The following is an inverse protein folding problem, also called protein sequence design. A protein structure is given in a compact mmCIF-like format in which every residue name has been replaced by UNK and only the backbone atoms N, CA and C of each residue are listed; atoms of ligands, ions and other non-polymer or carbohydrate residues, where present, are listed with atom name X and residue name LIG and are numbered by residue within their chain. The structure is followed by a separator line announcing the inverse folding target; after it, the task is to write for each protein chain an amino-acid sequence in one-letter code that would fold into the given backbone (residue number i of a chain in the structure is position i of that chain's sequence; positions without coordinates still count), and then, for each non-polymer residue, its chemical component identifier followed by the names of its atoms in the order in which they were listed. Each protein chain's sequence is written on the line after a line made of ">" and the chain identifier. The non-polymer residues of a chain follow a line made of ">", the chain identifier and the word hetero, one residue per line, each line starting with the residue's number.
data_IF_530652382378
#
_entry.id   IF_530652382378
#
_cell.length_a   1.000
_cell.length_b   1.000
_cell.length_c   1.000
_cell.angle_alpha   90.00
_cell.angle_beta   90.00
_cell.angle_gamma   90.00
#
_symmetry.space_group_name_H-M   'P 1'
#
loop_
_entity.id
_entity.type
_entity.pdbx_description
1 polymer ?
#
# COMPACT_ATOMS: atom_id res chain seq x y z
N UNK A 1 -3.97 8.44 25.98
CA UNK A 1 -3.05 7.68 25.72
C UNK A 1 -2.52 7.34 24.57
N UNK A 2 -3.52 7.20 23.42
CA UNK A 2 -2.94 7.06 22.31
C UNK A 2 -3.65 8.49 21.38
N UNK A 3 -1.95 9.25 20.89
CA UNK A 3 -1.26 10.93 20.40
C UNK A 3 -0.50 10.78 19.48
N UNK A 4 -0.84 11.90 18.38
CA UNK A 4 0.10 12.06 17.79
C UNK A 4 1.84 12.74 18.65
N UNK A 5 3.01 12.22 17.79
CA UNK A 5 4.01 11.86 19.13
C UNK A 5 4.06 13.72 18.78
N UNK A 6 3.54 14.61 18.47
CA UNK A 6 3.53 15.63 18.96
C UNK A 6 3.00 16.49 20.14
N UNK A 7 2.19 15.84 20.43
CA UNK A 7 0.93 15.96 21.03
C UNK A 7 1.27 14.89 22.54
N UNK A 8 2.36 14.10 22.60
CA UNK A 8 2.69 13.36 23.62
C UNK A 8 4.03 14.48 24.79
N UNK A 9 3.08 14.26 26.18
CA UNK A 9 4.16 14.96 27.41
C UNK A 9 4.52 13.68 27.22
N UNK A 10 5.41 13.99 28.44
CA UNK A 10 6.40 12.92 29.29
C UNK A 10 5.83 11.98 30.09
N UNK A 11 4.62 12.38 31.05
CA UNK A 11 3.70 11.79 31.68
C UNK A 11 3.22 10.57 31.06
N UNK A 12 2.00 10.89 29.73
CA UNK A 12 0.97 10.48 28.80
C UNK A 12 2.02 9.32 28.48
N UNK A 13 3.20 9.55 27.70
CA UNK A 13 4.35 8.86 27.63
C UNK A 13 4.71 7.66 28.42
N UNK A 14 4.88 8.24 29.66
CA UNK A 14 5.49 7.21 30.53
C UNK A 14 4.08 6.42 31.14
N UNK A 15 2.85 6.91 31.08
CA UNK A 15 1.89 6.24 31.63
C UNK A 15 1.47 4.32 30.73
N UNK A 16 1.85 4.62 29.19
CA UNK A 16 1.57 3.92 28.78
C UNK A 16 3.50 2.83 28.39
N UNK A 17 3.97 3.31 28.91
CA UNK A 17 5.11 2.45 28.44
C UNK A 17 5.48 1.68 29.81
N UNK A 18 5.55 2.75 30.66
CA UNK A 18 5.93 2.03 32.22
C UNK A 18 5.26 0.76 32.85
N UNK A 19 3.46 0.55 32.64
CA UNK A 19 3.98 -0.64 33.06
C UNK A 19 4.01 -1.88 31.93
N UNK A 20 4.62 -1.39 31.16
CA UNK A 20 4.81 -2.93 30.14
C UNK A 20 6.36 -2.97 30.28
N UNK A 21 7.37 -1.56 29.86
CA UNK A 21 8.44 -1.90 29.74
C UNK A 21 9.33 -1.77 31.28
N UNK A 22 9.23 -1.62 31.99
CA UNK A 22 9.77 -1.22 33.36
C UNK A 22 9.17 -2.85 33.98
N UNK A 23 8.03 -3.11 33.82
CA UNK A 23 7.71 -4.12 34.49
C UNK A 23 8.65 -5.57 34.21
N UNK A 24 8.82 -5.62 32.61
CA UNK A 24 9.64 -6.56 31.96
C UNK A 24 10.90 -5.95 32.39
N UNK A 25 11.38 -5.10 32.51
CA UNK A 25 12.69 -4.68 33.31
C UNK A 25 12.79 -5.10 34.91
N UNK A 26 12.33 -4.94 35.04
CA UNK A 26 12.40 -5.37 37.06
C UNK A 26 12.10 -7.32 36.88
N UNK A 27 11.03 -7.87 36.19
CA UNK A 27 11.15 -8.94 36.01
C UNK A 27 12.49 -9.98 35.09
N UNK A 28 12.92 -9.05 34.55
CA UNK A 28 14.55 -9.68 33.93
C UNK A 28 15.30 -9.66 35.53
N UNK A 29 14.91 -8.06 35.91
CA UNK A 29 16.19 -8.39 37.13
C UNK A 29 16.00 -9.29 37.91
N UNK A 30 14.88 -9.28 38.70
CA UNK A 30 14.35 -10.29 39.78
C UNK A 30 15.00 -11.61 39.04
N UNK A 31 15.04 -12.17 37.53
CA UNK A 31 15.25 -13.70 37.41
C UNK A 31 16.47 -14.10 36.45
N UNK A 32 17.13 -13.16 36.59
CA UNK A 32 18.56 -12.92 36.29
C UNK A 32 19.57 -13.96 36.31
N UNK A 33 19.44 -14.35 37.82
CA UNK A 33 20.11 -15.59 38.24
C UNK A 33 19.26 -17.08 38.23
N UNK A 34 18.60 -16.76 37.88
CA UNK A 34 17.15 -18.12 37.73
C UNK A 34 17.69 -19.15 36.45
N UNK A 35 17.64 -20.21 36.97
CA UNK A 35 17.15 -21.09 35.41
C UNK A 35 16.47 -21.65 34.77
N UNK A 36 15.96 -20.57 34.34
CA UNK A 36 14.18 -20.12 33.40
C UNK A 36 14.78 -21.30 31.92
N UNK A 37 13.24 -22.18 32.17
CA UNK A 37 13.71 -22.41 30.88
C UNK A 37 12.68 -21.84 29.36
N UNK A 38 12.38 -20.94 29.78
CA UNK A 38 11.74 -19.55 28.62
C UNK A 38 11.63 -17.93 29.60
N UNK A 39 11.70 -17.52 28.83
CA UNK A 39 11.05 -15.78 29.41
C UNK A 39 11.03 -14.92 28.23
N UNK A 40 9.38 -15.34 27.98
CA UNK A 40 8.52 -14.88 26.79
C UNK A 40 8.38 -13.62 27.19
N UNK A 41 8.21 -12.63 26.23
CA UNK A 41 7.63 -11.16 25.89
C UNK A 41 6.96 -11.06 24.70
N UNK A 42 5.44 -10.58 25.44
CA UNK A 42 4.84 -10.03 24.22
C UNK A 42 4.76 -8.39 23.69
N UNK A 43 5.29 -8.43 23.02
CA UNK A 43 5.43 -7.28 21.80
C UNK A 43 4.41 -7.37 20.99
N UNK A 44 4.30 -6.13 19.75
CA UNK A 44 3.76 -6.16 18.99
C UNK A 44 4.16 -5.91 17.48
N UNK A 45 3.24 -6.05 16.28
CA UNK A 45 3.85 -5.48 15.24
C UNK A 45 4.08 -4.57 14.96
N UNK A 46 3.29 -3.56 15.82
CA UNK A 46 3.45 -2.04 15.57
C UNK A 46 4.69 -1.51 15.95
N UNK A 47 5.61 -2.07 17.10
CA UNK A 47 7.23 -2.08 17.25
C UNK A 47 8.01 -1.89 15.99
N UNK A 48 7.53 -3.09 15.10
CA UNK A 48 8.57 -3.31 13.71
C UNK A 48 7.71 -2.36 12.18
N UNK A 49 5.87 -1.93 12.27
CA UNK A 49 5.82 -1.83 11.28
C UNK A 49 5.52 0.23 11.42
N UNK A 50 5.01 0.44 12.74
CA UNK A 50 4.84 1.43 13.39
C UNK A 50 3.36 1.15 13.56
N UNK A 51 3.01 2.46 13.87
CA UNK A 51 1.30 2.83 13.93
C UNK A 51 1.06 3.85 14.53
N UNK A 52 0.44 4.52 13.72
CA UNK A 52 0.08 5.92 13.49
C UNK A 52 -0.68 6.36 14.82
N UNK A 53 -0.55 7.10 15.58
CA UNK A 53 -1.22 7.60 17.39
C UNK A 53 -0.46 6.43 18.06
N UNK A 54 0.63 6.18 17.96
CA UNK A 54 0.91 4.74 18.85
C UNK A 54 2.08 5.02 18.56
N UNK A 55 2.80 5.88 19.29
CA UNK A 55 4.31 6.48 19.56
C UNK A 55 4.86 5.64 20.94
N UNK A 56 3.79 5.78 21.97
CA UNK A 56 4.54 5.22 23.52
C UNK A 56 4.25 4.03 23.82
N UNK A 57 3.10 3.33 22.73
CA UNK A 57 3.19 2.07 22.63
C UNK A 57 3.80 1.28 21.88
N UNK A 58 4.38 1.40 20.72
CA UNK A 58 5.52 1.17 19.60
C UNK A 58 6.88 1.20 20.79
N UNK A 59 6.95 2.05 21.39
CA UNK A 59 8.46 2.72 22.09
C UNK A 59 8.31 1.45 23.23
N UNK A 60 6.95 1.43 24.05
CA UNK A 60 7.31 0.51 25.31
C UNK A 60 7.33 -1.24 24.33
N UNK A 61 6.53 -1.71 23.35
CA UNK A 61 6.96 -2.78 22.54
C UNK A 61 8.38 -2.97 22.00
N UNK A 62 8.98 -2.09 21.55
CA UNK A 62 10.28 -1.99 21.23
C UNK A 62 11.24 -2.04 22.06
N UNK A 63 11.04 -1.73 23.47
CA UNK A 63 12.13 -2.50 24.90
C UNK A 63 11.80 -3.69 24.98
N UNK A 64 10.55 -4.32 24.72
CA UNK A 64 10.63 -5.65 25.38
C UNK A 64 10.99 -6.54 24.11
N UNK A 65 11.15 -5.87 22.46
CA UNK A 65 12.49 -6.57 21.53
C UNK A 65 13.63 -6.39 22.24
N UNK A 66 14.10 -5.49 22.46
CA UNK A 66 15.54 -5.45 22.91
C UNK A 66 16.07 -5.83 24.11
N UNK A 67 15.30 -6.16 25.21
CA UNK A 67 15.24 -6.73 26.09
C UNK A 67 15.42 -7.87 25.73
N UNK A 68 14.75 -8.69 24.91
CA UNK A 68 14.37 -10.09 24.72
C UNK A 68 16.49 -10.28 23.95
N UNK A 69 16.52 -9.45 23.28
CA UNK A 69 17.78 -9.25 22.65
C UNK A 69 19.50 -9.21 23.83
N UNK A 70 18.71 -8.10 24.34
CA UNK A 70 19.45 -7.82 25.82
C UNK A 70 20.06 -9.49 26.50
N UNK A 71 18.90 -9.80 26.95
CA UNK A 71 19.09 -11.10 27.74
C UNK A 71 20.22 -12.42 26.67
N UNK A 72 19.57 -12.76 25.65
CA UNK A 72 20.20 -13.49 24.69
C UNK A 72 21.82 -13.27 24.45
N UNK A 73 22.42 -12.03 24.64
CA UNK A 73 23.37 -11.61 24.43
C UNK A 73 24.27 -11.64 25.62
N UNK A 74 23.53 -12.01 27.11
CA UNK A 74 24.46 -12.32 28.33
C UNK A 74 24.45 -13.79 28.55
N UNK A 75 23.81 -14.45 27.39
CA UNK A 75 23.48 -16.07 27.50
C UNK A 75 22.17 -16.62 28.09
N UNK A 76 21.73 -15.55 28.49
CA UNK A 76 19.97 -15.85 28.84
C UNK A 76 19.01 -15.88 28.12
N UNK A 77 18.06 -17.00 28.40
CA UNK A 77 17.26 -17.13 27.48
C UNK A 77 16.03 -16.41 27.42
N UNK A 78 15.66 -15.88 26.41
CA UNK A 78 14.98 -14.43 25.87
C UNK A 78 14.30 -14.71 24.64
N UNK A 79 12.81 -14.10 24.43
CA UNK A 79 12.37 -14.50 23.03
C UNK A 79 11.20 -13.43 23.17
N UNK A 80 11.13 -12.27 22.46
CA UNK A 80 10.12 -11.53 22.27
C UNK A 80 9.11 -11.81 20.86
N UNK A 81 8.05 -11.96 21.20
CA UNK A 81 6.83 -12.05 19.66
C UNK A 81 5.85 -10.78 19.28
N UNK A 82 6.29 -10.35 18.61
CA UNK A 82 6.09 -9.07 17.74
C UNK A 82 4.06 -9.80 17.20
N UNK A 83 3.06 -9.62 18.05
CA UNK A 83 2.37 -10.03 17.71
C UNK A 83 1.39 -9.16 17.00
N UNK A 84 0.36 -9.31 15.82
CA UNK A 84 -0.34 -8.73 14.91
C UNK A 84 -1.42 -8.98 15.36
N UNK A 85 -3.00 -7.84 14.99
CA UNK A 85 -4.26 -7.66 15.56
C UNK A 85 -4.65 -9.25 15.55
N UNK A 86 -5.01 -9.39 16.94
CA UNK A 86 -6.05 -10.86 17.21
C UNK A 86 -7.35 -10.61 16.94
N UNK A 87 -8.02 -11.68 16.30
CA UNK A 87 -9.73 -11.78 16.06
C UNK A 87 -10.42 -11.73 17.36
N UNK A 88 -10.62 -12.81 17.61
CA UNK A 88 -11.90 -13.32 18.79
C UNK A 88 -11.71 -12.59 19.83
N UNK A 89 -10.29 -12.61 20.48
CA UNK A 89 -9.55 -11.80 21.93
C UNK A 89 -8.89 -10.90 22.11
N UNK A 90 -8.54 -10.34 23.42
CA UNK A 90 -7.63 -9.69 23.71
C UNK A 90 -7.56 -8.36 23.16
N UNK A 91 -6.58 -7.24 22.69
CA UNK A 91 -7.22 -5.92 22.84
C UNK A 91 -7.28 -5.84 21.24
N UNK A 92 -7.11 -6.25 20.52
CA UNK A 92 -7.61 -6.06 19.37
C UNK A 92 -8.94 -6.68 19.23
N UNK A 93 -9.65 -6.96 20.00
CA UNK A 93 -11.27 -7.54 19.42
C UNK A 93 -12.34 -6.38 20.70
N UNK A 94 -11.14 -5.76 20.84
CA UNK A 94 -11.68 -4.72 22.07
C UNK A 94 -11.93 -3.26 20.97
N UNK A 95 -11.19 -3.56 19.66
CA UNK A 95 -11.25 -2.32 19.04
C UNK A 95 -12.25 -2.32 18.55
N UNK A 96 -12.54 -0.73 18.02
CA UNK A 96 -13.51 0.22 17.36
C UNK A 96 -13.74 -0.49 15.79
N UNK A 97 -14.62 -0.56 15.15
CA UNK A 97 -14.92 -0.63 13.88
C UNK A 97 -13.65 -0.38 12.52
N UNK A 98 -13.20 1.22 13.04
CA UNK A 98 -12.44 1.87 12.43
C UNK A 98 -10.99 1.34 12.71
N UNK A 99 -10.26 1.02 13.59
CA UNK A 99 -9.04 0.39 13.83
C UNK A 99 -9.03 -1.22 13.38
N UNK A 100 -9.92 -1.56 13.48
CA UNK A 100 -9.65 -2.70 12.75
C UNK A 100 -10.10 -2.90 11.16
N UNK A 101 -10.54 -2.32 10.81
CA UNK A 101 -10.91 -1.59 9.24
C UNK A 101 -9.53 -1.30 8.65
N UNK A 102 -8.66 -0.63 9.47
CA UNK A 102 -7.25 -0.16 9.41
C UNK A 102 -6.44 -1.59 9.24
N UNK A 103 -6.24 -1.46 9.67
CA UNK A 103 -5.38 -3.23 9.73
C UNK A 103 -6.01 -3.52 8.28
N UNK A 104 -6.95 -4.19 8.20
CA UNK A 104 -7.27 -4.55 6.85
C UNK A 104 -7.14 -4.13 5.60
N UNK A 105 -7.19 -2.86 5.92
CA UNK A 105 -6.46 -2.17 4.45
C UNK A 105 -5.14 -2.24 4.78
N UNK A 106 -4.21 -2.29 5.58
CA UNK A 106 -3.34 -2.63 5.27
C UNK A 106 -2.19 -3.80 5.08
N UNK A 107 -3.63 -4.97 4.65
CA UNK A 107 -3.10 -6.11 4.59
C UNK A 107 -2.98 -7.14 5.51
N UNK A 108 -2.84 -6.39 6.63
CA UNK A 108 -2.39 -7.53 7.98
C UNK A 108 -4.26 -8.15 8.28
N UNK A 109 -3.71 -9.35 8.50
CA UNK A 109 -5.26 -10.22 8.65
C UNK A 109 -5.23 -10.92 10.54
N UNK A 110 -6.29 -10.69 10.81
CA UNK A 110 -6.55 -11.10 11.99
C UNK A 110 -6.23 -12.90 12.61
N UNK A 111 -5.03 -12.76 13.92
CA UNK A 111 -4.85 -13.76 13.88
C UNK A 111 -5.60 -14.77 14.86
N UNK A 112 -5.95 -16.17 14.37
CA UNK A 112 -7.11 -17.20 15.20
C UNK A 112 -6.07 -17.48 16.23
N UNK A 113 -7.47 -17.73 17.52
CA UNK A 113 -6.59 -18.29 18.91
C UNK A 113 -5.77 -19.27 18.51
N UNK A 114 -6.04 -20.36 17.37
CA UNK A 114 -5.46 -21.61 16.70
C UNK A 114 -4.12 -21.13 16.12
N UNK A 115 -4.48 -20.26 15.63
CA UNK A 115 -3.08 -20.04 14.60
C UNK A 115 -1.75 -19.38 15.53
N UNK A 116 -2.33 -18.45 16.63
CA UNK A 116 -1.43 -17.57 17.97
C UNK A 116 -0.94 -19.00 18.62
N UNK A 117 -1.96 -19.99 19.29
CA UNK A 117 -1.05 -21.15 19.52
C UNK A 117 0.01 -22.04 18.84
N UNK A 118 -0.27 -21.95 17.92
CA UNK A 118 0.83 -22.66 17.12
C UNK A 118 1.88 -21.42 16.80
N UNK A 119 1.51 -20.48 16.95
CA UNK A 119 2.84 -19.77 16.70
C UNK A 119 3.72 -19.83 17.79
N UNK A 120 2.75 -19.45 19.01
CA UNK A 120 3.45 -19.32 20.02
C UNK A 120 4.44 -20.88 20.14
N UNK A 121 3.96 -21.81 20.49
CA UNK A 121 4.85 -23.00 20.29
C UNK A 121 5.87 -23.19 19.67
N UNK A 122 6.24 -22.59 18.47
CA UNK A 122 6.96 -21.94 17.44
C UNK A 122 8.16 -21.57 17.68
N UNK A 123 7.64 -20.30 18.28
CA UNK A 123 8.08 -18.96 19.11
C UNK A 123 9.46 -19.62 20.06
N UNK A 124 8.73 -20.58 21.03
CA UNK A 124 9.44 -21.08 21.83
C UNK A 124 10.65 -22.14 22.05
N UNK A 125 10.66 -23.10 20.11
CA UNK A 125 12.08 -23.89 19.92
C UNK A 125 12.18 -23.01 18.37
N UNK A 126 12.00 -21.71 18.67
CA UNK A 126 13.03 -20.96 18.00
C UNK A 126 14.05 -20.48 18.50
N UNK A 127 15.38 -20.72 17.69
CA UNK A 127 16.56 -19.99 18.28
C UNK A 127 16.65 -18.65 17.87
N UNK A 128 16.20 -17.68 17.96
CA UNK A 128 15.82 -16.06 17.74
C UNK A 128 15.45 -15.46 19.05
N UNK A 129 16.06 -14.43 19.05
CA UNK A 129 15.60 -13.28 20.28
C UNK A 129 14.25 -12.85 19.98
N UNK A 130 14.03 -12.12 18.50
CA UNK A 130 12.53 -11.69 18.15
C UNK A 130 11.83 -12.27 16.88
N UNK A 131 10.72 -12.44 16.87
CA UNK A 131 9.79 -12.47 15.89
C UNK A 131 8.97 -12.31 15.65
N UNK A 132 7.73 -11.94 14.71
CA UNK A 132 6.72 -11.16 13.85
C UNK A 132 5.69 -12.34 13.62
N UNK A 133 4.63 -12.26 14.55
CA UNK A 133 3.78 -13.07 13.97
C UNK A 133 2.24 -12.34 13.46
N UNK A 134 2.49 -12.26 12.35
CA UNK A 134 1.31 -10.75 11.20
C UNK A 134 0.73 -11.88 10.28
N UNK A 135 0.03 -12.24 9.98
CA UNK A 135 -0.58 -13.22 8.69
C UNK A 135 -1.02 -11.72 7.70
N UNK A 136 -0.58 -11.96 6.64
CA UNK A 136 -0.85 -11.12 5.50
C UNK A 136 -1.12 -11.42 4.54
N UNK A 137 -2.49 -10.33 3.74
CA UNK A 137 -2.90 -10.16 2.32
C UNK A 137 -2.08 -10.02 2.07
N UNK A 138 -0.35 -10.71 0.77
CA UNK A 138 0.60 -9.77 0.06
C UNK A 138 -0.07 -8.73 -1.26
N UNK A 139 -1.36 -8.87 -1.66
CA UNK A 139 -1.99 -8.75 -2.43
C UNK A 139 -2.67 -6.49 -1.89
N UNK A 140 -2.89 -7.13 -1.33
CA UNK A 140 -3.61 -5.83 -0.28
C UNK A 140 -2.63 -5.07 0.05
N UNK A 141 -1.52 -5.84 1.09
CA UNK A 141 -0.29 -5.23 1.52
C UNK A 141 0.50 -4.32 0.53
N UNK A 142 0.38 -5.00 -0.76
CA UNK A 142 1.13 -4.35 -1.85
C UNK A 142 0.47 -3.09 -2.38
N UNK A 143 -1.19 -3.16 -2.38
CA UNK A 143 -1.57 -2.06 -2.30
C UNK A 143 -1.74 -0.93 -1.53
N UNK A 144 -1.81 -1.24 -0.10
CA UNK A 144 -1.96 -0.29 0.98
C UNK A 144 -0.38 0.17 0.65
N UNK A 145 0.79 -0.42 0.48
CA UNK A 145 2.02 0.03 0.34
C UNK A 145 2.24 1.02 -0.91
N UNK A 146 1.78 0.97 -1.86
CA UNK A 146 1.87 1.72 -3.20
C UNK A 146 3.20 1.99 -3.71
N UNK A 147 3.87 1.23 -3.27
CA UNK A 147 5.21 0.89 -4.24
C UNK A 147 6.20 1.34 -3.15
N UNK A 148 5.81 2.04 -1.82
CA UNK A 148 6.67 2.46 -1.07
C UNK A 148 6.64 1.44 0.26
N UNK A 149 7.57 0.22 0.00
CA UNK A 149 7.60 -1.04 0.86
C UNK A 149 8.65 -1.05 1.22
N UNK A 150 8.63 -0.84 2.41
CA UNK A 150 10.10 -0.92 3.49
C UNK A 150 10.77 -2.70 2.88
N UNK A 151 11.75 -2.20 3.22
CA UNK A 151 13.31 -3.26 2.87
C UNK A 151 12.66 -4.58 3.36
N UNK A 152 12.86 -4.72 4.71
CA UNK A 152 12.02 -5.42 5.37
C UNK A 152 11.41 -6.03 4.67
N UNK A 153 10.09 -5.72 4.42
CA UNK A 153 8.99 -6.62 3.43
C UNK A 153 8.95 -6.58 1.84
N UNK A 154 10.39 -6.35 1.44
CA UNK A 154 10.41 -6.37 -0.24
C UNK A 154 9.95 -7.50 -0.35
N UNK A 155 11.18 -8.72 0.19
CA UNK A 155 11.26 -10.11 -0.08
C UNK A 155 9.61 -10.93 0.01
N UNK A 156 9.04 -10.13 1.38
CA UNK A 156 7.43 -10.99 1.40
C UNK A 156 6.39 -10.65 0.34
N UNK A 157 6.58 -9.16 0.01
CA UNK A 157 5.71 -8.71 -0.93
C UNK A 157 5.36 -8.63 -2.42
N UNK A 158 6.81 -8.50 -2.52
CA UNK A 158 6.93 -8.14 -4.21
C UNK A 158 6.52 -9.65 -4.97
N UNK A 159 5.64 -9.56 -6.32
CA UNK A 159 5.67 -11.05 -6.19
C UNK A 159 6.65 -11.29 -7.22
N UNK A 160 7.38 -12.94 -6.89
CA UNK A 160 8.04 -13.32 -7.76
C UNK A 160 7.42 -13.49 -9.37
N UNK A 161 8.17 -13.30 -10.27
CA UNK A 161 7.75 -13.81 -11.46
C UNK A 161 7.26 -14.87 -11.94
N UNK A 162 6.37 -15.49 -10.83
CA UNK A 162 5.84 -16.95 -11.23
C UNK A 162 4.80 -16.45 -10.78
N UNK A 163 3.73 -15.48 -9.98
CA UNK A 163 2.80 -15.04 -9.62
C UNK A 163 1.65 -14.21 -10.38
N UNK A 164 2.13 -13.90 -11.53
CA UNK A 164 1.27 -14.05 -12.70
C UNK A 164 0.45 -14.88 -13.85
N UNK A 165 -0.41 -15.36 -13.10
CA UNK A 165 -1.49 -15.98 -13.91
C UNK A 165 -3.17 -16.08 -14.57
N UNK A 166 -2.61 -14.86 -15.20
CA UNK A 166 -4.07 -14.44 -16.04
C UNK A 166 -3.82 -13.47 -17.13
N UNK A 167 -4.72 -13.35 -18.05
CA UNK A 167 -4.19 -12.65 -19.13
C UNK A 167 -4.50 -10.89 -18.95
N UNK A 168 -3.08 -10.18 -19.22
CA UNK A 168 -3.14 -8.89 -19.04
C UNK A 168 -4.34 -8.17 -19.43
N UNK A 169 -4.86 -7.13 -18.76
CA UNK A 169 -5.77 -5.98 -19.26
C UNK A 169 -5.40 -5.58 -20.87
N UNK A 170 -4.41 -5.86 -21.40
CA UNK A 170 -3.70 -5.50 -22.60
C UNK A 170 -4.49 -6.60 -23.02
N UNK A 171 -4.04 -7.79 -22.87
CA UNK A 171 -4.37 -8.71 -23.70
C UNK A 171 -6.10 -9.06 -23.79
N UNK A 172 -6.40 -8.86 -22.55
CA UNK A 172 -8.42 -8.87 -22.71
C UNK A 172 -8.46 -8.17 -23.45
N UNK A 173 -8.25 -6.76 -23.46
CA UNK A 173 -8.96 -5.29 -24.81
C UNK A 173 -8.30 -5.86 -25.75
N UNK A 174 -7.04 -6.42 -26.30
CA UNK A 174 -7.16 -6.58 -27.21
C UNK A 174 -7.93 -8.00 -27.92
N UNK A 175 -8.07 -8.58 -27.34
CA UNK A 175 -9.05 -10.03 -27.55
C UNK A 175 -10.68 -9.49 -27.74
N UNK A 176 -11.12 -7.90 -27.72
CA UNK A 176 -12.64 -7.60 -28.40
C UNK A 176 -12.09 -6.69 -29.33
N UNK A 177 -13.39 -6.32 -29.82
CA UNK A 177 -13.20 -5.94 -31.55
C UNK A 177 -13.18 -4.08 -31.42
N UNK A 178 -12.25 -3.72 -32.38
CA UNK A 178 -11.76 -2.24 -31.62
C UNK A 178 -12.77 -1.17 -31.67
N UNK A 179 -13.63 -1.48 -32.46
CA UNK A 179 -14.63 -0.48 -31.72
C UNK A 179 -15.85 -0.71 -30.25
N UNK A 180 -15.81 -1.93 -29.71
CA UNK A 180 -15.82 -2.11 -28.05
C UNK A 180 -14.81 -1.53 -27.34
N UNK A 181 -13.86 -1.48 -27.73
CA UNK A 181 -12.80 -1.33 -26.56
C UNK A 181 -12.84 -0.19 -25.92
N UNK A 182 -13.25 0.83 -26.35
CA UNK A 182 -13.17 2.03 -25.35
C UNK A 182 -14.83 1.61 -24.69
N UNK A 183 -15.60 1.40 -24.91
CA UNK A 183 -16.74 1.40 -24.39
C UNK A 183 -16.79 -0.16 -23.28
N UNK A 184 -16.18 -1.32 -23.19
CA UNK A 184 -15.60 -1.68 -22.45
C UNK A 184 -14.89 -1.37 -21.17
N UNK A 185 -13.68 -0.28 -21.89
CA UNK A 185 -12.66 0.37 -20.91
C UNK A 185 -13.62 1.07 -19.86
N UNK A 186 -14.02 2.09 -20.61
CA UNK A 186 -15.09 2.98 -19.53
C UNK A 186 -16.52 2.17 -18.63
N UNK A 187 -16.70 1.06 -18.98
CA UNK A 187 -17.31 -0.07 -18.02
C UNK A 187 -16.75 -0.67 -16.63
N UNK A 188 -15.52 -0.86 -17.28
CA UNK A 188 -14.70 -1.67 -15.90
C UNK A 188 -13.77 -0.36 -15.41
N UNK A 189 -14.01 0.84 -15.70
CA UNK A 189 -13.64 2.11 -15.10
C UNK A 189 -14.35 2.58 -14.09
N UNK A 190 -15.48 2.54 -14.61
CA UNK A 190 -17.07 2.90 -13.96
C UNK A 190 -17.32 1.91 -12.77
N UNK A 191 -17.17 0.17 -12.80
CA UNK A 191 -17.55 -0.27 -11.27
C UNK A 191 -16.42 -0.52 -10.78
N UNK A 192 -15.15 -0.05 -11.05
CA UNK A 192 -13.80 0.19 -10.16
C UNK A 192 -13.78 1.55 -9.20
N UNK A 193 -14.53 2.12 -10.05
CA UNK A 193 -15.09 3.89 -9.56
C UNK A 193 -15.83 3.78 -8.68
N UNK A 194 -17.16 2.66 -8.62
CA UNK A 194 -18.05 2.45 -7.79
C UNK A 194 -17.84 1.94 -6.58
N UNK A 195 -16.76 0.64 -7.19
CA UNK A 195 -16.33 -0.24 -5.82
C UNK A 195 -15.66 0.52 -4.83
N UNK A 196 -14.76 1.90 -5.34
CA UNK A 196 -13.78 2.87 -4.54
C UNK A 196 -14.58 3.84 -3.53
N UNK A 197 -16.21 4.41 -4.31
CA UNK A 197 -16.94 5.23 -3.88
C UNK A 197 -17.64 4.71 -2.56
N UNK A 198 -18.09 3.29 -3.00
CA UNK A 198 -18.96 2.47 -1.97
C UNK A 198 -20.46 2.49 -2.73
N UNK A 199 -20.44 2.76 -4.06
CA UNK A 199 -21.80 3.32 -4.59
C UNK A 199 -22.29 1.50 -5.15
N UNK A 200 -23.57 1.04 -4.51
CA UNK A 200 -24.43 -0.06 -4.65
C UNK A 200 -25.04 0.52 -5.98
N UNK A 201 -24.66 1.60 -6.78
CA UNK A 201 -25.78 1.50 -8.18
C UNK A 201 -24.48 1.65 -8.77
N UNK A 202 -24.35 1.69 -10.22
CA UNK A 202 -23.54 2.08 -11.35
C UNK A 202 -24.08 2.98 -12.21
N UNK A 203 -25.32 3.29 -12.10
CA UNK A 203 -26.29 4.42 -12.80
C UNK A 203 -25.77 5.85 -12.33
N UNK A 204 -25.26 6.25 -10.80
CA UNK A 204 -25.23 7.55 -10.54
C UNK A 204 -23.70 7.93 -11.00
N UNK A 205 -22.87 6.60 -11.47
CA UNK A 205 -21.56 7.39 -12.25
C UNK A 205 -21.62 7.76 -13.69
N UNK A 206 -21.81 8.99 -14.09
CA UNK A 206 -21.84 9.34 -15.47
C UNK A 206 -20.30 9.83 -15.65
N UNK A 207 -20.10 8.27 -17.11
CA UNK A 207 -18.52 8.86 -17.36
C UNK A 207 -18.11 10.20 -18.31
N UNK A 208 -19.44 11.05 -18.22
CA UNK A 208 -18.57 12.44 -18.76
C UNK A 208 -18.27 13.45 -17.77
N UNK A 209 -18.79 12.87 -16.38
CA UNK A 209 -18.74 13.95 -15.00
C UNK A 209 -17.66 13.99 -14.92
N UNK A 210 -17.16 14.90 -14.34
CA UNK A 210 -15.65 15.36 -13.82
C UNK A 210 -15.55 14.57 -12.49
N UNK A 211 -14.95 13.70 -12.47
CA UNK A 211 -14.83 12.58 -11.13
C UNK A 211 -14.31 13.56 -9.84
N UNK A 212 -14.06 14.86 -9.53
CA UNK A 212 -14.41 15.38 -8.28
C UNK A 212 -15.80 16.13 -8.02
N UNK A 213 -16.78 16.28 -9.12
CA UNK A 213 -17.85 16.97 -9.34
C UNK A 213 -18.75 15.55 -9.14
N UNK A 214 -18.05 14.14 -8.93
CA UNK A 214 -18.96 12.99 -8.53
C UNK A 214 -18.82 12.35 -7.20
N UNK A 215 -17.79 13.22 -6.41
CA UNK A 215 -17.43 13.44 -5.09
C UNK A 215 -16.16 12.51 -4.91
N UNK A 216 -15.27 12.25 -5.65
CA UNK A 216 -14.01 11.60 -5.51
C UNK A 216 -13.22 12.36 -5.12
N UNK A 217 -12.85 12.49 -3.46
CA UNK A 217 -11.76 12.96 -3.05
C UNK A 217 -10.29 12.66 -3.42
N UNK A 218 -9.12 13.60 -2.62
CA UNK A 218 -7.93 13.76 -2.92
C UNK A 218 -7.31 12.12 -2.80
N UNK A 219 -7.98 11.17 -1.92
CA UNK A 219 -7.45 9.84 -1.31
C UNK A 219 -7.88 9.22 -2.45
N UNK A 220 -9.48 8.89 -2.68
CA UNK A 220 -9.87 7.87 -4.25
C UNK A 220 -9.26 8.09 -4.90
N UNK A 221 -8.44 9.34 -5.66
CA UNK A 221 -8.22 9.72 -6.80
C UNK A 221 -6.99 8.76 -7.02
N UNK A 222 -6.21 8.76 -5.62
CA UNK A 222 -4.92 7.82 -5.51
C UNK A 222 -5.22 6.68 -5.90
N UNK A 223 -6.22 6.13 -4.91
CA UNK A 223 -6.42 4.89 -5.22
C UNK A 223 -6.99 4.42 -6.10
N UNK A 224 -7.95 5.06 -7.01
CA UNK A 224 -8.01 4.71 -8.68
C UNK A 224 -6.50 4.73 -9.35
N UNK A 225 -5.91 5.27 -9.35
CA UNK A 225 -4.58 5.66 -10.07
C UNK A 225 -3.81 4.86 -9.59
N UNK A 226 -3.45 4.46 -8.33
CA UNK A 226 -3.04 3.06 -8.66
C UNK A 226 -3.40 1.82 -8.61
N UNK A 227 -4.25 1.48 -8.65
CA UNK A 227 -5.58 0.22 -8.99
C UNK A 227 -4.89 0.35 -10.63
N UNK A 228 -5.04 1.20 -10.99
CA UNK A 228 -4.91 1.22 -12.44
C UNK A 228 -3.74 0.89 -12.54
N UNK A 229 -2.44 1.54 -12.34
CA UNK A 229 -1.29 1.12 -12.46
C UNK A 229 -0.57 -0.33 -12.31
N UNK A 230 -1.34 -0.73 -11.30
CA UNK A 230 -1.21 -2.35 -10.51
C UNK A 230 -1.86 -3.24 -11.85
N UNK A 231 -3.29 -2.80 -12.58
CA UNK A 231 -3.52 -3.73 -13.31
C UNK A 231 -2.55 -3.87 -14.88
N UNK A 232 -2.07 -2.06 -15.00
CA UNK A 232 -1.47 -2.03 -16.08
C UNK A 232 -0.22 -2.66 -16.30
N UNK A 233 0.48 -2.98 -14.50
CA UNK A 233 2.08 -2.98 -14.88
C UNK A 233 2.67 -1.79 -15.16
N UNK A 234 2.54 -0.80 -14.93
CA UNK A 234 3.19 0.53 -15.23
C UNK A 234 2.74 1.69 -14.89
N UNK A 235 4.05 2.36 -14.32
CA UNK A 235 3.47 3.83 -13.86
C UNK A 235 2.61 4.73 -14.32
N UNK A 236 1.34 5.70 -14.08
CA UNK A 236 1.13 6.37 -14.80
C UNK A 236 1.51 7.79 -14.08
N UNK A 237 1.23 8.81 -15.10
CA UNK A 237 2.06 9.91 -14.43
C UNK A 237 0.95 10.70 -13.48
N UNK A 238 1.59 11.07 -12.25
CA UNK A 238 0.65 11.91 -11.37
C UNK A 238 -0.01 12.86 -11.70
N UNK A 239 -0.30 13.39 -12.75
CA UNK A 239 -0.93 14.31 -13.27
C UNK A 239 -2.43 13.89 -13.90
N UNK A 240 -2.47 12.44 -14.40
CA UNK A 240 -3.45 11.66 -15.08
C UNK A 240 -5.06 11.68 -14.91
N UNK A 241 -5.25 12.12 -13.65
CA UNK A 241 -6.73 12.27 -13.38
C UNK A 241 -6.88 14.11 -13.25
N UNK A 242 -5.66 15.31 -13.89
CA UNK A 242 -5.91 16.57 -13.74
C UNK A 242 -5.99 16.34 -15.45
N UNK A 243 -5.15 15.91 -15.50
CA UNK A 243 -4.82 16.04 -17.72
C UNK A 243 -6.49 15.12 -18.24
N UNK A 244 -7.18 14.27 -17.86
CA UNK A 244 -8.25 12.85 -17.97
C UNK A 244 -8.84 13.40 -16.81
N UNK A 245 -9.72 14.71 -16.61
CA UNK A 245 -11.17 14.42 -15.45
C UNK A 245 -11.91 13.54 -15.57
N UNK A 246 -12.34 12.98 -16.79
CA UNK A 246 -13.84 12.18 -16.92
C UNK A 246 -13.16 10.48 -17.41
N UNK A 247 -13.93 9.95 -17.18
CA UNK A 247 -13.70 8.31 -17.14
C UNK A 247 -13.55 8.16 -18.59
N UNK A 248 -14.45 8.73 -19.54
CA UNK A 248 -14.52 8.80 -21.17
C UNK A 248 -12.98 8.94 -21.31
N UNK A 249 -12.62 10.08 -20.82
CA UNK A 249 -11.12 10.93 -21.03
C UNK A 249 -10.07 10.23 -20.75
N UNK A 250 -10.17 9.38 -19.57
CA UNK A 250 -9.17 8.48 -19.05
C UNK A 250 -9.02 7.02 -19.76
N UNK A 251 -10.48 6.44 -20.09
CA UNK A 251 -10.54 5.43 -21.01
C UNK A 251 -9.51 5.32 -22.81
N UNK A 252 -9.82 6.66 -22.70
CA UNK A 252 -9.25 7.60 -24.30
C UNK A 252 -8.29 7.06 -24.22
N UNK A 253 -6.94 7.98 -23.39
CA UNK A 253 -5.69 8.21 -22.79
C UNK A 253 -4.93 6.44 -22.84
N UNK A 254 -6.12 5.76 -21.96
CA UNK A 254 -5.61 4.40 -21.53
C UNK A 254 -4.73 3.31 -22.91
N UNK A 255 -6.37 3.30 -23.90
CA UNK A 255 -6.25 3.04 -25.32
C UNK A 255 -5.49 3.10 -26.10
N UNK A 256 -5.48 4.59 -26.13
CA UNK A 256 -4.04 5.61 -27.27
C UNK A 256 -2.80 5.25 -26.47
N UNK A 257 -2.30 5.89 -25.55
CA UNK A 257 -1.21 6.21 -25.58
C UNK A 257 -0.19 5.24 -24.30
N UNK A 258 -1.13 4.65 -23.30
CA UNK A 258 -0.81 3.60 -22.59
C UNK A 258 -0.53 2.16 -23.21
N UNK A 259 -1.51 1.40 -24.06
CA UNK A 259 -2.05 0.17 -24.45
C UNK A 259 -1.68 0.19 -25.98
N UNK A 260 -1.56 1.19 -26.57
CA UNK A 260 -1.52 1.14 -28.22
C UNK A 260 -2.20 0.39 -29.01
N UNK A 261 -3.58 0.63 -28.25
CA UNK A 261 -4.63 -0.35 -29.07
C UNK A 261 -5.92 0.47 -29.51
N UNK A 262 -5.62 2.18 -29.45
CA UNK A 262 -6.99 3.06 -30.39
C UNK A 262 -6.64 2.45 -31.61
N UNK A 263 -7.64 3.08 -31.89
CA UNK A 263 -8.36 2.78 -33.90
C UNK A 263 -6.99 3.44 -34.63
N UNK A 264 -6.18 2.75 -35.24
CA UNK A 264 -5.68 3.57 -36.77
C UNK A 264 -6.88 4.25 -37.04
N UNK A 265 -6.90 5.52 -37.14
CA UNK A 265 -7.92 5.96 -38.48
C UNK A 265 -7.91 5.55 -39.60
N UNK A 266 -8.53 4.90 -40.58
CA UNK A 266 -8.33 4.86 -41.80
C UNK A 266 -7.52 6.10 -42.49
N UNK A 267 -6.34 5.73 -42.92
CA UNK A 267 -5.29 7.08 -43.77
C UNK A 267 -6.22 7.81 -44.39
N UNK A 268 -6.79 9.21 -44.08
CA UNK A 268 -6.81 10.13 -44.65
C UNK A 268 -6.22 10.01 -46.43
N UNK A 269 -6.91 9.54 -47.61
CA UNK A 269 -5.93 10.00 -48.82
C UNK A 269 -5.88 11.24 -48.84
N UNK A 270 -4.63 11.47 -49.27
CA UNK A 270 -3.51 12.76 -49.34
C UNK A 270 -4.83 13.38 -50.71
N UNK A 271 -5.49 14.24 -50.11
CA UNK A 271 -6.19 15.52 -50.57
C UNK A 271 -4.73 16.22 -51.34
N UNK A 272 -5.40 17.26 -52.59
CA UNK A 272 -4.39 17.59 -53.24
C UNK A 272 -3.79 18.46 -52.24
N UNK A 273 -2.49 18.54 -52.23
CA UNK A 273 -1.43 19.68 -52.03
C UNK A 273 -1.80 21.33 -52.37
N UNK A 274 -2.20 22.22 -51.41
CA UNK A 274 -2.31 23.38 -51.49
C UNK A 274 -0.93 24.00 -51.54
N UNK A 275 -0.40 25.23 -51.91
CA UNK A 275 1.39 25.59 -51.53
C UNK A 275 1.45 25.98 -50.20
N UNK A 276 2.51 25.93 -50.07
CA UNK A 276 3.33 26.43 -48.31
C UNK A 276 3.46 28.00 -48.51
N UNK A 277 3.12 28.60 -47.30
CA UNK A 277 2.95 29.67 -47.36
C UNK A 277 4.31 29.95 -46.70
N UNK A 278 5.09 31.15 -47.17
CA UNK A 278 6.59 31.72 -47.09
C UNK A 278 6.49 31.91 -45.40
N UNK A 279 5.94 31.72 -44.57
CA UNK A 279 6.44 32.00 -42.94
C UNK A 279 7.31 31.01 -41.93
N UNK A 280 7.69 29.79 -42.71
CA UNK A 280 8.36 28.67 -41.95
C UNK A 280 10.14 29.06 -42.54
N UNK A 281 10.19 29.67 -43.53
CA UNK A 281 11.71 29.69 -43.60
C UNK A 281 12.64 30.71 -42.95
N UNK A 282 11.88 31.76 -42.01
CA UNK A 282 12.42 32.58 -41.87
C UNK A 282 12.80 32.47 -39.88
N UNK A 283 12.06 31.10 -39.34
CA UNK A 283 12.04 30.87 -38.17
C UNK A 283 13.41 29.60 -38.12
N UNK A 284 13.24 28.86 -39.08
CA UNK A 284 14.74 28.32 -39.12
C UNK A 284 15.94 28.79 -39.43
N UNK A 285 16.24 30.17 -39.96
CA UNK A 285 17.26 30.46 -40.44
C UNK A 285 18.29 31.58 -38.67
N UNK A 286 17.12 32.15 -38.06
CA UNK A 286 17.30 32.84 -36.52
C UNK A 286 18.15 31.37 -35.82
N UNK A 287 17.10 30.22 -35.77
CA UNK A 287 17.63 29.07 -34.63
C UNK A 287 19.69 28.61 -35.46
N UNK A 288 20.01 28.67 -36.78
CA UNK A 288 20.80 28.24 -36.94
C UNK A 288 22.36 29.00 -36.89
N UNK A 289 21.69 30.53 -36.76
CA UNK A 289 22.67 31.90 -36.28
C UNK A 289 23.13 31.56 -34.54
N UNK A 290 21.98 30.79 -33.70
CA UNK A 290 22.38 30.88 -32.35
C UNK A 290 23.23 29.98 -31.89
N UNK A 291 23.27 28.18 -32.45
CA UNK A 291 23.89 27.13 -32.78
C UNK A 291 25.22 27.71 -32.94
N UNK A 292 25.95 28.60 -33.78
CA UNK A 292 26.99 28.91 -34.17
C UNK A 292 27.84 29.71 -33.51
N UNK A 293 26.93 30.18 -32.09
CA UNK A 293 28.25 31.01 -30.90
C UNK A 293 28.62 30.51 -29.48
N UNK A 294 27.37 29.21 -29.69
CA UNK A 294 27.96 27.76 -28.52
C UNK A 294 29.24 27.03 -28.71
#
# INVERSE_FOLDING_TARGET
>A
ADAPLAELDAERFAAVLGPKALAAWWLHRATESLPLDAFVLFSSVVATLGGPMQANYAAANALLDGLAAHRRARGLVGVSVGWGPWADVGMAARLDARHRQRFARQGLMPITPTLGMRSFAEALRADVGHLVVAPLDKERARRALRGLIPPLLTSLITPTASDSAGPSLAEQLAAVEPADRLSKLVAALRERTAKIMGAERLDVIDPRVPLRDLGLDSLMVVDLQGALSATLGRALPETLLLDHPTLESLAGYLLADVLGLAEEEPAAEPGPSEPASAETAALDEELRALEALL
#
